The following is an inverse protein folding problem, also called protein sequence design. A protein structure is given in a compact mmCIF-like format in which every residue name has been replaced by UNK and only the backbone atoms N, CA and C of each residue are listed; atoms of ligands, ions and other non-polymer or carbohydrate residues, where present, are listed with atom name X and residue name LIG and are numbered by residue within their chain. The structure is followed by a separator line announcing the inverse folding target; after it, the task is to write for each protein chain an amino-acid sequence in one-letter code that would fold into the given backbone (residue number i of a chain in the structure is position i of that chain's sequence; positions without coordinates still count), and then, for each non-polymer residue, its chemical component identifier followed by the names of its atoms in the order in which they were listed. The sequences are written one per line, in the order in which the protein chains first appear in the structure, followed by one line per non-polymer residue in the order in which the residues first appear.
data_IF_330509143808
#
_entry.id   IF_330509143808
#
_cell.length_a   1.000
_cell.length_b   1.000
_cell.length_c   1.000
_cell.angle_alpha   90.00
_cell.angle_beta   90.00
_cell.angle_gamma   90.00
#
_symmetry.space_group_name_H-M   'P 1'
#
loop_
_entity.id
_entity.type
_entity.pdbx_description
1 polymer ?
#
# COMPACT_ATOMS: atom_id res chain seq x y z
N UNK A 1 -13.47 -34.52 -7.00
CA UNK A 1 -12.22 -34.73 -7.10
C UNK A 1 -11.53 -33.73 -7.89
N UNK A 2 -11.59 -32.49 -7.34
CA UNK A 2 -10.97 -31.81 -8.93
C UNK A 2 -9.33 -32.07 -9.25
N UNK A 3 -9.20 -31.78 -10.17
CA UNK A 3 -7.68 -32.58 -11.12
C UNK A 3 -7.09 -31.41 -10.68
N UNK A 4 -5.85 -31.72 -10.17
CA UNK A 4 -4.24 -30.98 -9.94
C UNK A 4 -4.24 -30.31 -11.05
N UNK A 5 -4.42 -28.74 -10.84
CA UNK A 5 -4.24 -27.91 -11.73
C UNK A 5 -2.56 -27.69 -11.49
N UNK A 6 -1.60 -27.98 -12.72
CA UNK A 6 -0.28 -27.76 -12.75
C UNK A 6 -0.69 -26.11 -13.00
N UNK A 7 0.27 -24.86 -11.69
CA UNK A 7 1.02 -23.80 -11.85
C UNK A 7 2.51 -23.74 -12.39
N UNK A 8 2.90 -22.77 -13.20
CA UNK A 8 4.37 -22.85 -13.01
C UNK A 8 5.02 -21.84 -11.98
N UNK A 9 4.51 -22.53 -11.19
CA UNK A 9 5.24 -21.29 -9.26
C UNK A 9 5.68 -22.17 -9.17
N UNK A 10 7.44 -21.45 -8.75
CA UNK A 10 8.56 -22.42 -7.65
C UNK A 10 7.93 -21.82 -6.35
N UNK A 11 7.98 -23.35 -5.37
CA UNK A 11 7.49 -23.56 -4.11
C UNK A 11 8.17 -22.16 -2.96
N UNK A 12 7.21 -21.49 -2.61
CA UNK A 12 7.33 -19.89 -1.99
C UNK A 12 7.02 -18.59 -2.94
N UNK A 13 6.65 -19.21 -4.23
CA UNK A 13 6.34 -17.59 -5.31
C UNK A 13 4.74 -17.57 -4.89
N UNK A 14 4.50 -16.57 -3.80
CA UNK A 14 3.11 -16.05 -3.63
C UNK A 14 2.71 -15.33 -4.18
N UNK A 15 1.35 -15.15 -4.61
CA UNK A 15 0.59 -14.01 -5.15
C UNK A 15 -0.02 -13.32 -4.91
N UNK A 16 0.08 -11.51 -5.18
CA UNK A 16 -0.74 -10.57 -5.14
C UNK A 16 -2.27 -10.67 -5.50
N UNK A 17 -3.14 -10.67 -5.11
CA UNK A 17 -4.63 -10.65 -5.14
C UNK A 17 -5.54 -9.22 -5.67
N UNK A 18 -5.25 -9.06 -6.59
CA UNK A 18 -5.82 -7.73 -6.93
C UNK A 18 -7.18 -7.94 -7.50
N UNK A 19 -7.93 -7.45 -7.83
CA UNK A 19 -9.07 -6.90 -9.16
C UNK A 19 -8.54 -7.16 -10.65
N UNK A 20 -7.95 -8.39 -11.43
CA UNK A 20 -7.43 -8.23 -12.64
C UNK A 20 -8.01 -9.04 -13.55
N UNK A 21 -7.86 -9.14 -14.61
CA UNK A 21 -8.36 -10.06 -15.57
C UNK A 21 -8.02 -11.84 -15.98
N UNK A 22 -8.88 -12.43 -16.29
CA UNK A 22 -8.96 -14.17 -16.22
C UNK A 22 -7.00 -14.26 -17.08
N UNK A 23 -6.79 -13.25 -17.81
CA UNK A 23 -5.74 -13.45 -18.83
C UNK A 23 -4.45 -13.17 -18.00
N UNK A 24 -4.84 -11.77 -17.06
CA UNK A 24 -3.04 -11.45 -16.10
C UNK A 24 -3.04 -12.41 -15.25
N UNK A 25 -4.11 -12.80 -14.46
CA UNK A 25 -4.55 -14.11 -13.77
C UNK A 25 -3.47 -15.23 -13.76
N UNK A 26 -4.03 -15.57 -14.95
CA UNK A 26 -3.09 -16.80 -15.87
C UNK A 26 -1.58 -16.54 -16.31
N UNK A 27 -1.37 -15.61 -16.59
CA UNK A 27 0.06 -14.68 -16.58
C UNK A 27 1.02 -14.64 -14.99
N UNK A 28 0.37 -14.31 -14.10
CA UNK A 28 0.76 -14.51 -12.78
C UNK A 28 0.71 -15.67 -12.25
N UNK A 29 -0.02 -16.69 -12.48
CA UNK A 29 0.13 -18.15 -12.44
C UNK A 29 1.20 -19.09 -12.97
N UNK A 30 1.68 -18.36 -14.21
CA UNK A 30 2.63 -19.45 -15.44
C UNK A 30 1.73 -19.88 -15.73
N UNK A 31 0.36 -19.65 -15.94
CA UNK A 31 -0.28 -21.01 -16.76
C UNK A 31 -1.15 -21.12 -17.78
N UNK A 32 -1.95 -21.81 -18.55
CA UNK A 32 -2.37 -21.45 -19.16
C UNK A 32 -4.18 -20.80 -19.24
N UNK A 33 -4.26 -19.75 -19.33
CA UNK A 33 -5.60 -18.92 -19.14
C UNK A 33 -6.86 -20.20 -19.86
N UNK A 34 -6.63 -21.07 -20.71
CA UNK A 34 -7.35 -22.22 -21.04
C UNK A 34 -8.18 -23.18 -19.34
N UNK A 35 -7.01 -23.44 -19.32
CA UNK A 35 -6.93 -23.81 -18.05
C UNK A 35 -7.41 -23.53 -16.83
N UNK A 36 -7.49 -22.19 -16.62
CA UNK A 36 -8.30 -21.29 -15.69
C UNK A 36 -9.53 -20.92 -15.50
N UNK A 37 -9.84 -21.01 -17.33
CA UNK A 37 -11.61 -20.97 -17.63
C UNK A 37 -11.86 -22.01 -17.25
N UNK A 38 -11.85 -23.25 -17.45
CA UNK A 38 -11.85 -24.62 -17.04
C UNK A 38 -11.87 -25.14 -15.52
N UNK A 39 -11.18 -23.89 -14.65
CA UNK A 39 -11.14 -24.27 -13.03
C UNK A 39 -12.57 -23.17 -12.63
N UNK A 40 -12.67 -22.03 -13.41
CA UNK A 40 -13.88 -21.22 -12.89
C UNK A 40 -15.05 -21.73 -13.35
N UNK A 41 -15.06 -22.71 -14.60
CA UNK A 41 -16.23 -23.00 -15.11
C UNK A 41 -16.80 -24.17 -14.36
N UNK A 42 -16.01 -25.07 -13.26
CA UNK A 42 -15.86 -25.92 -12.39
C UNK A 42 -16.94 -25.47 -11.17
N UNK A 43 -16.92 -23.88 -11.09
CA UNK A 43 -17.03 -23.37 -9.56
C UNK A 43 -18.59 -22.85 -10.32
N UNK A 44 -19.09 -22.98 -11.62
CA UNK A 44 -19.36 -22.23 -12.07
C UNK A 44 -19.95 -20.81 -13.01
N UNK A 45 -18.60 -20.43 -12.79
CA UNK A 45 -18.34 -19.33 -13.39
C UNK A 45 -18.40 -19.14 -14.86
N UNK A 46 -19.03 -18.45 -15.43
CA UNK A 46 -18.63 -18.18 -16.83
C UNK A 46 -17.91 -17.44 -16.76
N UNK A 47 -16.74 -17.37 -17.29
CA UNK A 47 -15.86 -15.93 -17.94
C UNK A 47 -14.99 -16.15 -18.96
N UNK A 48 -14.45 -15.36 -19.53
CA UNK A 48 -13.60 -15.40 -20.75
C UNK A 48 -12.30 -14.32 -20.73
N UNK A 49 -11.67 -14.67 -21.12
CA UNK A 49 -9.81 -14.04 -20.76
C UNK A 49 -9.64 -12.70 -21.04
N UNK A 50 -10.57 -11.79 -21.37
CA UNK A 50 -10.62 -10.20 -20.86
C UNK A 50 -11.60 -9.80 -19.88
N UNK A 51 -12.27 -11.22 -18.67
CA UNK A 51 -13.26 -10.74 -17.88
C UNK A 51 -12.52 -10.44 -16.61
N UNK A 52 -12.92 -9.22 -16.47
CA UNK A 52 -12.46 -8.70 -14.78
C UNK A 52 -12.92 -9.91 -13.94
N UNK A 53 -12.27 -10.54 -12.66
CA UNK A 53 -12.46 -10.96 -11.90
C UNK A 53 -11.91 -10.34 -10.62
N UNK A 54 -12.96 -10.24 -9.52
CA UNK A 54 -13.05 -9.67 -8.30
C UNK A 54 -11.47 -10.67 -7.21
N UNK A 55 -11.10 -9.64 -6.17
CA UNK A 55 -9.56 -10.35 -5.72
C UNK A 55 -10.83 -11.81 -4.97
N UNK A 56 -12.03 -11.55 -4.38
CA UNK A 56 -12.12 -12.52 -3.80
C UNK A 56 -12.94 -13.84 -4.40
N UNK A 57 -12.81 -13.57 -5.36
CA UNK A 57 -12.78 -15.29 -5.88
C UNK A 57 -11.50 -15.44 -6.24
N UNK A 58 -10.36 -14.85 -6.45
CA UNK A 58 -9.35 -15.23 -7.33
C UNK A 58 -8.32 -15.66 -5.67
N UNK A 59 -8.96 -14.95 -4.49
CA UNK A 59 -8.70 -15.92 -3.51
C UNK A 59 -8.80 -16.82 -3.05
N UNK A 60 -10.31 -17.38 -3.53
CA UNK A 60 -10.94 -19.10 -3.57
C UNK A 60 -10.06 -19.70 -4.50
N UNK A 61 -10.38 -19.48 -5.63
CA UNK A 61 -9.70 -19.91 -6.89
C UNK A 61 -8.05 -20.85 -5.97
N UNK A 62 -6.76 -19.37 -5.63
CA UNK A 62 -6.11 -19.90 -5.38
C UNK A 62 -5.89 -21.08 -3.99
N UNK A 63 -6.51 -20.27 -3.35
CA UNK A 63 -6.72 -21.45 -2.05
C UNK A 63 -7.51 -22.89 -2.47
N UNK A 64 -8.03 -23.16 -3.49
CA UNK A 64 -7.90 -24.49 -4.34
C UNK A 64 -6.88 -25.35 -4.72
N UNK A 65 -5.65 -24.11 -5.34
CA UNK A 65 -4.62 -24.97 -6.05
C UNK A 65 -3.74 -25.13 -4.70
N UNK A 66 -3.67 -24.74 -3.91
CA UNK A 66 -2.72 -24.63 -2.42
C UNK A 66 -1.61 -23.47 -2.78
N UNK A 67 -1.89 -22.56 -3.70
CA UNK A 67 -0.62 -21.14 -3.81
C UNK A 67 -1.00 -20.60 -2.84
N UNK A 68 0.21 -20.30 -2.37
CA UNK A 68 0.30 -19.39 -1.79
C UNK A 68 -0.25 -17.98 -2.03
N UNK A 69 -1.29 -16.83 -1.52
CA UNK A 69 -0.98 -15.77 -1.79
C UNK A 69 -1.05 -14.87 -1.25
N UNK A 70 -1.11 -13.40 -1.33
CA UNK A 70 -0.71 -12.12 -0.22
C UNK A 70 -1.87 -11.45 -0.44
N UNK A 71 -2.83 -11.04 0.07
CA UNK A 71 -4.00 -9.60 -0.30
C UNK A 71 -2.93 -8.46 0.14
N UNK A 72 -2.81 -7.45 -1.14
CA UNK A 72 -2.64 -6.17 -0.98
C UNK A 72 -3.00 -5.79 0.11
N UNK A 73 -2.66 -4.82 1.43
CA UNK A 73 -3.43 -4.42 2.37
C UNK A 73 -3.85 -2.71 1.73
N UNK A 74 -5.34 -3.21 1.56
CA UNK A 74 -6.18 -2.14 0.49
C UNK A 74 -6.36 -1.50 2.00
N UNK A 75 -5.74 -0.69 3.23
CA UNK A 75 -5.93 -0.22 4.05
C UNK A 75 -5.06 1.03 4.15
N UNK A 76 -5.35 1.74 3.75
CA UNK A 76 -4.54 2.96 4.18
C UNK A 76 -4.46 3.64 5.32
N UNK A 77 -5.73 3.42 6.25
CA UNK A 77 -5.17 3.20 7.44
C UNK A 77 -4.65 2.18 8.57
N UNK A 78 -4.40 1.30 8.22
CA UNK A 78 -3.72 0.34 9.04
C UNK A 78 -2.17 0.42 8.04
N UNK A 79 -1.87 0.42 6.96
CA UNK A 79 -0.46 1.18 7.00
C UNK A 79 0.02 2.20 7.46
N UNK A 80 -0.84 3.31 7.81
CA UNK A 80 -0.71 5.11 8.68
C UNK A 80 -0.47 3.92 10.03
N UNK A 81 -1.06 3.67 10.49
CA UNK A 81 -1.06 2.86 11.88
C UNK A 81 0.47 2.43 11.66
N UNK A 82 0.42 0.78 11.44
CA UNK A 82 1.95 0.13 11.14
C UNK A 82 2.81 0.87 11.20
N UNK A 83 3.28 2.31 9.90
CA UNK A 83 4.03 3.24 9.96
C UNK A 83 4.26 3.59 11.26
N UNK A 84 3.08 4.13 12.01
CA UNK A 84 3.24 5.09 13.33
C UNK A 84 4.00 3.97 14.48
N UNK A 85 2.95 2.78 14.37
CA UNK A 85 3.37 1.94 15.46
C UNK A 85 5.19 1.11 15.05
N UNK A 86 5.79 1.09 14.42
CA UNK A 86 7.17 0.75 13.19
C UNK A 86 8.05 2.04 14.09
N UNK A 87 7.60 3.35 14.30
CA UNK A 87 8.31 4.56 14.60
C UNK A 87 8.41 4.56 16.16
N UNK A 88 7.56 3.62 16.76
CA UNK A 88 7.27 3.72 18.44
C UNK A 88 7.96 2.98 19.28
N UNK A 89 8.74 1.93 18.50
CA UNK A 89 9.60 0.52 19.13
C UNK A 89 10.57 0.55 19.04
N UNK A 90 11.31 1.79 18.83
CA UNK A 90 12.64 1.97 18.99
C UNK A 90 12.82 3.75 19.84
N UNK A 91 12.94 3.20 20.86
CA UNK A 91 13.55 4.32 22.24
C UNK A 91 13.11 6.04 21.90
N UNK A 92 11.70 6.25 22.06
CA UNK A 92 11.56 8.01 22.36
C UNK A 92 12.80 8.63 22.58
N UNK A 93 13.66 8.98 21.69
CA UNK A 93 14.99 10.05 21.53
C UNK A 93 13.57 11.67 22.29
N UNK A 94 14.46 12.32 23.29
CA UNK A 94 13.98 12.99 23.81
C UNK A 94 14.37 13.96 22.40
N UNK A 95 13.23 14.35 21.82
CA UNK A 95 13.25 15.39 21.19
C UNK A 95 13.40 17.37 21.28
N UNK A 96 13.65 17.93 21.32
CA UNK A 96 13.54 19.52 21.69
C UNK A 96 12.22 19.31 21.08
N UNK A 97 11.44 20.60 21.61
CA UNK A 97 9.55 21.48 20.76
C UNK A 97 10.46 21.97 19.85
N UNK A 98 9.78 22.17 18.82
CA UNK A 98 9.21 22.69 17.34
C UNK A 98 8.38 24.13 17.71
N UNK A 99 8.86 25.30 17.87
CA UNK A 99 7.71 26.35 17.97
C UNK A 99 7.89 27.14 16.40
N UNK A 100 6.32 27.12 15.87
CA UNK A 100 5.98 28.28 14.77
C UNK A 100 5.14 29.55 15.28
N UNK A 101 6.13 30.24 15.14
CA UNK A 101 5.38 31.65 15.53
C UNK A 101 4.44 32.55 13.85
N UNK A 102 2.98 32.42 14.12
CA UNK A 102 2.09 32.94 13.11
C UNK A 102 1.69 33.83 13.66
N UNK A 103 1.26 34.73 12.70
CA UNK A 103 0.14 36.08 13.23
C UNK A 103 0.25 36.92 12.05
N UNK A 104 -0.61 37.83 11.45
CA UNK A 104 -0.91 38.90 11.00
C UNK A 104 0.47 39.37 10.47
N UNK A 105 0.29 40.34 9.03
CA UNK A 105 1.57 41.19 8.53
C UNK A 105 1.56 42.30 9.64
N UNK A 106 3.01 42.95 10.13
CA UNK A 106 3.44 43.60 11.13
C UNK A 106 3.20 43.43 12.72
N UNK A 107 2.96 42.59 12.42
CA UNK A 107 2.93 41.85 14.17
C UNK A 107 4.16 41.37 14.95
N UNK A 108 5.29 42.05 14.35
CA UNK A 108 6.30 42.11 15.17
C UNK A 108 6.91 40.01 15.21
N UNK A 109 6.35 39.88 14.58
CA UNK A 109 6.90 37.88 14.66
C UNK A 109 8.08 37.99 14.38
N UNK A 110 8.89 38.52 13.59
CA UNK A 110 10.36 38.62 13.43
C UNK A 110 11.33 39.54 14.46
N UNK A 111 11.01 40.45 15.12
CA UNK A 111 11.31 41.31 16.28
C UNK A 111 11.26 40.24 17.25
N UNK A 112 10.55 39.37 17.54
CA UNK A 112 9.90 38.44 18.58
C UNK A 112 11.28 36.95 18.52
N UNK A 113 11.52 36.79 17.36
CA UNK A 113 12.82 36.13 17.35
C UNK A 113 13.72 36.51 17.33
N UNK A 114 13.96 38.00 17.16
CA UNK A 114 15.50 38.69 16.89
C UNK A 114 15.59 38.79 18.71
N UNK A 115 14.74 39.05 19.21
CA UNK A 115 14.63 39.23 20.63
C UNK A 115 15.32 37.85 21.39
N UNK A 116 15.26 36.74 20.95
CA UNK A 116 14.95 35.10 21.53
C UNK A 116 16.45 34.73 21.46
N UNK A 117 16.91 35.05 20.23
CA UNK A 117 18.05 34.84 19.61
C UNK A 117 19.24 35.86 19.65
N UNK A 118 19.03 37.24 20.34
CA UNK A 118 19.82 38.23 20.41
C UNK A 118 20.26 38.61 19.19
N UNK A 119 19.72 38.44 18.52
CA UNK A 119 19.96 39.09 16.49
C UNK A 119 19.16 39.95 16.38
N UNK A 120 19.54 40.77 14.99
CA UNK A 120 18.53 41.90 14.32
C UNK A 120 18.45 41.73 13.36
N UNK A 121 17.82 40.95 12.52
CA UNK A 121 17.58 40.42 11.62
C UNK A 121 16.53 41.14 10.76
N UNK A 122 15.60 41.79 11.36
CA UNK A 122 14.80 42.91 11.13
C UNK A 122 15.20 43.74 10.39
N UNK A 123 15.94 44.35 10.89
CA UNK A 123 16.47 45.62 10.16
C UNK A 123 17.41 44.97 8.69
N UNK A 124 17.58 44.08 8.02
CA UNK A 124 17.99 43.16 7.28
C UNK A 124 17.22 42.98 6.05
N UNK A 125 15.66 42.75 6.81
CA UNK A 125 14.68 42.37 5.35
C UNK A 125 14.39 42.93 4.72
N UNK A 126 14.69 42.92 3.15
CA UNK A 126 13.61 43.46 2.18
C UNK A 126 12.45 43.94 2.18
N UNK A 127 11.91 44.47 3.14
CA UNK A 127 10.05 45.26 3.05
C UNK A 127 10.36 45.79 5.02
N UNK A 128 11.13 45.56 5.41
CA UNK A 128 10.91 46.18 7.15
C UNK A 128 10.78 44.73 7.83
#
# INVERSE_FOLDING_TARGET
MIKSFKHGLSEGEAVVIEDMTVGELAERLKSSANSLIVLLLSRGIVANKNQLVKKEQIAELLTDIEVPFVEPENNSEEALEKLMVAKSSSGTEQRLPVIAVVGHVDHGKTSLLDYLRKTKVAEKEKGG
#
